data_IF_058927325668
#
_entry.id   IF_058927325668
#
_cell.length_a   1.000
_cell.length_b   1.000
_cell.length_c   1.000
_cell.angle_alpha   90.00
_cell.angle_beta   90.00
_cell.angle_gamma   90.00
#
_symmetry.space_group_name_H-M   'P 1'
#
loop_
_entity.id
_entity.type
_entity.pdbx_description
1 polymer ?
#
# COMPACT_ATOMS: atom_id res chain seq x y z
N UNK A 1 11.25 30.44 11.06
CA UNK A 1 12.92 30.85 11.36
C UNK A 1 13.25 30.93 10.02
N UNK A 2 14.63 31.67 9.68
CA UNK A 2 15.20 31.11 8.90
C UNK A 2 16.75 30.43 9.24
N UNK A 3 17.12 29.34 8.67
CA UNK A 3 18.46 28.41 8.98
C UNK A 3 19.63 29.11 8.80
N UNK A 4 20.67 29.54 9.74
CA UNK A 4 22.07 29.93 9.79
C UNK A 4 22.45 28.68 9.43
N UNK A 5 23.43 28.26 9.08
CA UNK A 5 24.55 27.02 8.50
C UNK A 5 25.80 27.39 9.17
N UNK A 6 26.19 26.57 10.29
CA UNK A 6 27.49 26.95 10.35
C UNK A 6 28.26 25.26 10.29
N UNK A 7 29.19 25.52 9.19
CA UNK A 7 30.35 24.23 9.06
C UNK A 7 31.03 24.28 9.57
N UNK A 8 31.01 23.53 11.39
CA UNK A 8 31.62 22.99 12.37
C UNK A 8 32.31 21.78 11.81
N UNK A 9 32.93 21.41 11.22
CA UNK A 9 33.51 19.93 11.08
C UNK A 9 33.80 18.87 12.34
N UNK A 10 33.05 19.44 13.50
CA UNK A 10 33.46 18.95 14.95
C UNK A 10 31.99 18.97 15.70
N UNK A 11 31.37 17.97 15.21
CA UNK A 11 30.09 17.43 15.88
C UNK A 11 30.48 16.68 17.11
N UNK A 12 30.80 17.43 18.70
CA UNK A 12 31.39 16.71 19.54
C UNK A 12 30.24 15.64 20.43
N UNK A 13 28.52 15.94 20.03
CA UNK A 13 27.51 15.25 20.31
C UNK A 13 27.05 14.30 18.88
N UNK A 14 25.79 13.70 18.99
CA UNK A 14 24.57 13.63 17.76
C UNK A 14 24.15 14.74 17.45
N UNK A 15 23.27 15.49 18.35
CA UNK A 15 22.53 16.39 17.81
C UNK A 15 22.97 17.65 19.15
N UNK A 16 22.81 18.90 18.87
CA UNK A 16 23.01 20.08 20.14
C UNK A 16 22.29 20.96 19.46
N UNK A 17 21.02 21.14 20.30
CA UNK A 17 20.16 22.52 20.48
C UNK A 17 20.74 23.71 21.55
N UNK A 18 21.12 24.50 20.51
CA UNK A 18 21.47 26.10 21.38
C UNK A 18 20.13 26.93 20.99
N UNK A 19 19.47 27.63 22.47
CA UNK A 19 18.92 28.61 22.02
C UNK A 19 19.25 30.01 22.95
N UNK A 20 19.28 30.80 21.73
CA UNK A 20 19.91 32.06 22.18
C UNK A 20 18.41 33.23 22.09
N UNK A 21 18.17 34.37 22.53
CA UNK A 21 17.23 35.18 22.66
C UNK A 21 18.64 36.17 21.52
N UNK A 22 17.62 36.73 20.65
CA UNK A 22 18.75 37.92 19.82
C UNK A 22 17.17 38.71 19.27
N UNK A 23 17.11 40.09 19.70
CA UNK A 23 16.04 41.06 19.16
C UNK A 23 14.88 40.89 19.65
N UNK A 24 15.09 40.17 21.11
CA UNK A 24 13.08 39.81 21.82
C UNK A 24 12.91 38.38 20.57
N UNK A 25 13.60 37.56 19.67
CA UNK A 25 13.01 36.49 19.21
C UNK A 25 13.66 35.39 19.71
N UNK A 26 13.16 34.33 19.73
CA UNK A 26 13.86 33.80 20.43
C UNK A 26 14.68 32.59 18.80
N UNK A 27 16.07 32.40 19.00
CA UNK A 27 16.82 31.62 17.98
C UNK A 27 17.18 30.21 18.62
N UNK A 28 16.95 28.96 17.51
CA UNK A 28 17.47 27.97 17.67
C UNK A 28 19.01 27.21 16.76
N UNK A 29 20.22 27.29 17.26
CA UNK A 29 20.85 26.80 16.42
C UNK A 29 20.93 25.42 16.45
N UNK A 30 21.17 24.33 15.56
CA UNK A 30 21.29 22.79 15.36
C UNK A 30 22.54 22.21 15.17
N UNK A 31 23.26 21.92 15.74
CA UNK A 31 24.85 21.42 15.60
C UNK A 31 24.21 19.86 15.62
N UNK A 32 24.67 18.92 14.33
CA UNK A 32 24.76 17.82 14.47
C UNK A 32 25.79 17.20 13.30
N UNK A 33 25.85 16.10 13.97
CA UNK A 33 26.60 14.70 13.22
C UNK A 33 26.03 14.82 11.70
N UNK A 34 27.20 14.90 10.87
CA UNK A 34 26.71 14.68 9.14
C UNK A 34 26.80 13.15 8.64
N UNK A 35 27.45 12.58 9.70
CA UNK A 35 27.44 11.01 8.89
C UNK A 35 25.88 10.21 9.46
N UNK A 36 25.22 10.98 10.51
CA UNK A 36 24.65 10.53 11.26
C UNK A 36 23.12 11.20 10.62
N UNK A 37 22.98 12.48 10.43
CA UNK A 37 21.74 13.08 10.07
C UNK A 37 22.39 13.97 8.81
N UNK A 38 21.33 13.71 7.38
CA UNK A 38 20.71 14.47 6.51
C UNK A 38 20.28 15.65 7.32
N UNK A 39 20.74 17.38 6.20
CA UNK A 39 20.87 18.81 6.56
C UNK A 39 18.95 18.25 6.69
N UNK A 40 18.17 17.29 5.68
CA UNK A 40 16.48 17.84 5.24
C UNK A 40 16.24 17.16 6.93
N UNK A 41 16.51 16.29 7.25
CA UNK A 41 16.06 15.42 9.02
C UNK A 41 16.11 16.59 9.61
N UNK A 42 17.39 17.18 10.05
CA UNK A 42 17.36 18.72 10.88
C UNK A 42 16.44 19.51 10.42
N UNK A 43 16.45 20.14 9.27
CA UNK A 43 15.46 20.87 8.91
C UNK A 43 14.07 20.71 9.53
N UNK A 44 13.79 19.21 8.88
CA UNK A 44 12.38 18.76 9.75
C UNK A 44 12.24 18.74 11.15
N UNK A 45 13.12 18.05 11.48
CA UNK A 45 13.07 18.48 13.20
C UNK A 45 13.07 19.67 13.70
N UNK A 46 13.64 20.76 13.12
CA UNK A 46 12.76 22.23 13.82
C UNK A 46 11.62 22.59 13.68
N UNK A 47 11.07 22.08 12.32
CA UNK A 47 10.00 22.20 11.92
C UNK A 47 9.26 21.89 13.19
N UNK A 48 9.52 20.36 13.03
CA UNK A 48 8.73 19.53 14.38
C UNK A 48 8.58 20.52 15.54
N UNK A 49 9.78 21.32 16.12
CA UNK A 49 9.94 21.70 17.32
C UNK A 49 9.08 23.21 17.22
N UNK A 50 9.06 23.54 16.06
CA UNK A 50 8.20 24.66 15.95
C UNK A 50 6.75 24.14 15.97
N UNK A 51 6.10 23.36 16.00
CA UNK A 51 4.95 22.51 15.73
C UNK A 51 4.47 22.32 17.29
N UNK A 52 5.39 22.08 17.88
CA UNK A 52 5.01 21.47 19.59
C UNK A 52 5.10 22.60 20.32
N UNK A 53 6.03 23.98 20.09
CA UNK A 53 6.17 25.36 20.85
C UNK A 53 4.95 26.02 20.42
N UNK A 54 4.10 25.80 19.22
CA UNK A 54 2.86 26.50 19.09
C UNK A 54 1.80 26.02 19.52
N UNK A 55 1.68 24.42 19.61
CA UNK A 55 0.87 23.63 20.22
C UNK A 55 0.65 23.94 21.99
N UNK A 56 2.01 23.63 22.13
CA UNK A 56 1.67 24.50 24.01
C UNK A 56 1.83 25.51 24.15
N UNK A 57 1.93 26.75 23.22
CA UNK A 57 1.40 28.15 23.65
C UNK A 57 0.01 28.20 22.90
N UNK A 58 -1.12 27.78 22.09
CA UNK A 58 -2.05 27.18 22.48
C UNK A 58 -3.06 27.21 23.39
N UNK A 59 -2.45 25.99 24.41
CA UNK A 59 -3.00 25.79 25.29
C UNK A 59 -2.28 24.42 26.20
N UNK A 60 -2.26 25.62 27.28
CA UNK A 60 -1.01 25.51 28.27
C UNK A 60 -1.38 24.13 29.20
N UNK A 61 -2.94 23.89 28.89
CA UNK A 61 -3.12 22.40 29.57
C UNK A 61 -3.23 21.17 29.16
N UNK A 62 -2.99 21.38 27.70
CA UNK A 62 -3.06 20.42 26.87
C UNK A 62 -1.95 19.10 27.39
N UNK A 63 -2.29 18.24 26.86
CA UNK A 63 -1.66 16.47 27.56
C UNK A 63 -0.30 16.57 26.57
N UNK A 64 0.45 16.77 27.00
CA UNK A 64 1.40 16.04 26.39
C UNK A 64 1.28 14.85 25.14
N UNK A 65 0.93 14.06 25.05
CA UNK A 65 0.02 12.55 24.42
C UNK A 65 -0.42 12.98 22.85
N UNK A 66 -0.91 14.39 23.38
CA UNK A 66 -1.86 15.14 22.39
C UNK A 66 -1.20 15.95 21.43
N UNK A 67 -0.03 16.25 21.57
CA UNK A 67 0.87 17.26 20.99
C UNK A 67 0.99 16.64 19.68
N UNK A 68 0.07 17.57 18.77
CA UNK A 68 0.60 17.01 17.12
C UNK A 68 2.18 17.54 16.72
N UNK A 69 3.52 16.82 16.71
CA UNK A 69 4.47 16.93 16.26
C UNK A 69 4.66 17.48 14.50
N UNK A 70 3.78 16.78 13.73
CA UNK A 70 3.56 16.46 12.59
C UNK A 70 3.02 18.03 11.93
N UNK A 71 3.55 18.51 10.83
CA UNK A 71 3.00 19.91 10.08
C UNK A 71 2.33 18.95 8.90
N UNK A 72 1.04 20.34 8.54
CA UNK A 72 0.28 20.10 7.59
C UNK A 72 0.85 19.50 6.45
N UNK A 73 1.90 19.54 5.78
CA UNK A 73 2.79 19.30 4.58
C UNK A 73 3.16 17.80 4.78
N UNK A 74 3.37 17.15 5.91
CA UNK A 74 3.81 15.73 6.49
C UNK A 74 2.52 15.05 6.12
N UNK A 75 1.70 15.69 7.37
CA UNK A 75 0.44 14.84 6.98
C UNK A 75 -0.31 14.52 5.99
N UNK A 76 -0.40 15.62 5.24
CA UNK A 76 -1.00 15.18 3.66
C UNK A 76 0.04 14.16 3.19
N UNK A 77 1.27 14.36 3.10
CA UNK A 77 2.37 13.38 2.46
C UNK A 77 1.66 11.92 3.14
N UNK A 78 1.80 11.74 4.38
CA UNK A 78 2.00 10.69 4.83
C UNK A 78 -0.11 9.94 4.76
N UNK A 79 -0.52 10.67 4.99
CA UNK A 79 -1.76 10.62 5.09
C UNK A 79 -2.59 10.23 3.21
N UNK A 80 -1.79 11.13 2.54
CA UNK A 80 -2.56 11.08 0.93
C UNK A 80 -1.77 10.71 -0.13
N UNK A 81 -0.31 11.42 -0.15
CA UNK A 81 0.77 11.54 -0.90
C UNK A 81 1.54 9.35 -1.00
N UNK A 82 2.08 9.12 -0.33
CA UNK A 82 1.96 7.65 0.40
C UNK A 82 1.10 6.90 -0.10
N UNK A 83 -0.36 7.20 0.52
CA UNK A 83 -1.53 5.98 0.19
C UNK A 83 -2.52 6.50 -1.08
N UNK A 84 -1.55 7.31 -2.31
CA UNK A 84 -2.01 7.37 -3.47
C UNK A 84 -2.00 6.02 -4.49
N UNK A 85 -2.73 4.85 -3.91
CA UNK A 85 -2.40 3.63 -4.47
C UNK A 85 -3.88 3.28 -5.25
N UNK A 86 -4.59 4.10 -5.59
CA UNK A 86 -5.82 4.16 -6.17
C UNK A 86 -5.75 4.12 -7.76
N UNK A 87 -5.82 2.52 -8.31
CA UNK A 87 -5.72 2.27 -9.73
C UNK A 87 -7.37 2.12 -9.69
N UNK A 88 -7.49 2.08 -11.27
CA UNK A 88 -8.65 2.01 -11.79
C UNK A 88 -8.79 0.30 -11.96
N UNK A 89 -9.51 -0.31 -11.48
CA UNK A 89 -9.70 -1.82 -12.14
C UNK A 89 -11.74 -1.71 -12.27
N UNK A 90 -11.73 -2.79 -13.24
CA UNK A 90 -13.29 -3.24 -13.18
C UNK A 90 -13.58 -3.72 -12.12
N UNK A 91 -14.78 -3.24 -11.28
CA UNK A 91 -15.12 -4.04 -10.17
C UNK A 91 -16.29 -5.00 -10.19
N UNK A 92 -16.65 -4.89 -11.53
CA UNK A 92 -18.10 -5.33 -12.35
C UNK A 92 -17.47 -6.98 -12.51
N UNK A 93 -16.12 -7.39 -12.76
CA UNK A 93 -15.89 -8.29 -13.35
C UNK A 93 -14.97 -9.19 -12.01
N UNK A 94 -14.85 -10.16 -12.29
CA UNK A 94 -14.05 -11.19 -11.57
C UNK A 94 -13.23 -11.19 -12.58
N UNK A 95 -11.60 -12.13 -11.34
CA UNK A 95 -10.70 -12.03 -12.52
C UNK A 95 -10.67 -13.13 -13.39
N UNK A 96 -11.48 -14.17 -12.98
CA UNK A 96 -12.24 -14.93 -14.07
C UNK A 96 -12.49 -14.97 -15.36
N UNK A 97 -13.33 -14.07 -15.54
CA UNK A 97 -14.10 -12.56 -16.50
C UNK A 97 -13.20 -12.15 -17.26
N UNK A 98 -12.14 -11.43 -16.30
CA UNK A 98 -10.69 -10.61 -17.25
C UNK A 98 -10.17 -11.64 -18.03
N UNK A 99 -9.71 -12.88 -17.62
CA UNK A 99 -9.08 -14.24 -18.35
C UNK A 99 -9.88 -14.38 -19.39
N UNK A 100 -11.30 -14.90 -19.42
CA UNK A 100 -11.96 -15.42 -20.67
C UNK A 100 -12.27 -14.42 -21.54
N UNK A 101 -12.28 -13.26 -21.14
CA UNK A 101 -12.02 -12.00 -22.31
C UNK A 101 -10.77 -12.13 -22.87
N UNK A 102 -9.83 -12.15 -22.07
CA UNK A 102 -8.18 -12.18 -22.81
C UNK A 102 -8.33 -13.29 -23.67
N UNK A 103 -8.74 -14.69 -23.36
CA UNK A 103 -9.21 -16.23 -24.20
C UNK A 103 -9.18 -15.57 -25.38
N UNK A 104 -10.81 -14.96 -25.54
CA UNK A 104 -11.19 -14.45 -26.87
C UNK A 104 -10.66 -13.61 -27.64
N UNK A 105 -9.72 -12.65 -27.23
CA UNK A 105 -9.07 -11.76 -27.53
C UNK A 105 -7.93 -12.10 -27.83
N UNK A 106 -6.79 -13.34 -27.74
CA UNK A 106 -6.16 -13.89 -28.31
C UNK A 106 -5.72 -15.07 -27.71
N UNK A 107 -6.28 -15.79 -28.56
CA UNK A 107 -6.47 -17.24 -28.00
C UNK A 107 -5.26 -18.23 -28.28
N UNK A 108 -4.58 -17.93 -29.06
CA UNK A 108 -3.35 -18.73 -29.76
C UNK A 108 -2.11 -18.64 -28.73
N UNK A 109 -2.06 -17.15 -27.95
CA UNK A 109 -0.88 -16.18 -27.10
C UNK A 109 -0.74 -17.81 -26.33
N UNK A 110 0.48 -17.90 -25.70
CA UNK A 110 0.86 -18.54 -24.65
C UNK A 110 0.76 -17.98 -23.35
N UNK A 111 0.09 -18.66 -22.15
CA UNK A 111 -0.29 -18.18 -21.40
C UNK A 111 0.31 -18.61 -20.21
N UNK A 112 0.87 -19.41 -20.25
CA UNK A 112 1.70 -20.70 -19.47
C UNK A 112 2.62 -21.15 -20.11
N UNK A 113 3.66 -21.29 -19.69
CA UNK A 113 5.52 -22.00 -19.97
C UNK A 113 5.43 -22.74 -18.27
N UNK A 114 5.80 -24.02 -18.64
CA UNK A 114 5.98 -24.64 -17.75
C UNK A 114 7.17 -26.10 -18.07
N UNK A 115 8.13 -26.32 -17.69
CA UNK A 115 9.79 -26.39 -18.71
C UNK A 115 9.49 -26.86 -19.99
N UNK A 116 9.54 -27.57 -21.02
CA UNK A 116 9.22 -28.05 -22.44
C UNK A 116 7.52 -28.00 -22.68
N UNK A 117 6.78 -27.81 -21.84
CA UNK A 117 5.38 -27.61 -22.15
C UNK A 117 4.64 -26.29 -22.06
N UNK A 118 4.16 -26.09 -23.03
CA UNK A 118 3.44 -24.66 -23.41
C UNK A 118 1.97 -24.83 -23.52
N UNK A 119 1.00 -24.17 -22.75
CA UNK A 119 -0.21 -23.55 -23.03
C UNK A 119 -0.80 -22.14 -23.63
N UNK A 120 -1.22 -22.58 -24.23
CA UNK A 120 -2.32 -21.31 -24.89
C UNK A 120 -3.42 -21.14 -23.98
N UNK A 121 -3.66 -19.96 -24.11
CA UNK A 121 -4.97 -19.09 -23.46
C UNK A 121 -6.12 -19.92 -23.76
N UNK A 122 -6.72 -20.44 -24.88
CA UNK A 122 -7.77 -21.44 -25.09
C UNK A 122 -7.17 -22.91 -24.42
N UNK A 123 -6.39 -23.36 -24.52
CA UNK A 123 -5.96 -24.76 -23.78
C UNK A 123 -6.20 -24.33 -22.67
N UNK A 124 -5.79 -23.77 -21.62
CA UNK A 124 -5.62 -23.67 -20.37
C UNK A 124 -6.99 -23.49 -19.84
N UNK A 125 -8.23 -22.85 -20.43
CA UNK A 125 -9.17 -22.25 -20.21
C UNK A 125 -10.12 -23.40 -20.31
N UNK A 126 -9.89 -24.48 -21.81
CA UNK A 126 -10.73 -25.42 -22.08
C UNK A 126 -10.02 -26.63 -20.81
N UNK A 127 -8.51 -26.81 -20.32
CA UNK A 127 -8.71 -27.52 -19.37
C UNK A 127 -9.61 -26.92 -18.03
N UNK A 128 -9.29 -25.67 -17.49
CA UNK A 128 -10.32 -25.12 -16.22
C UNK A 128 -11.33 -25.63 -16.14
N UNK A 129 -12.08 -25.53 -17.49
CA UNK A 129 -13.66 -25.47 -17.80
C UNK A 129 -13.97 -27.32 -17.26
N UNK A 130 -12.77 -28.35 -18.13
CA UNK A 130 -12.98 -29.55 -18.26
C UNK A 130 -12.66 -30.12 -16.44
N UNK A 131 -11.76 -29.40 -15.74
CA UNK A 131 -11.92 -29.47 -14.01
C UNK A 131 -12.85 -29.22 -13.27
N UNK A 132 -13.28 -27.94 -13.35
CA UNK A 132 -14.56 -27.47 -12.88
C UNK A 132 -15.67 -28.34 -13.11
N UNK A 133 -16.13 -28.46 -14.63
CA UNK A 133 -17.12 -29.46 -14.40
C UNK A 133 -17.49 -30.80 -13.23
N UNK A 134 -15.80 -31.37 -14.28
CA UNK A 134 -15.50 -32.46 -12.79
C UNK A 134 -15.50 -32.62 -11.16
N UNK A 135 -15.10 -31.27 -10.57
CA UNK A 135 -15.20 -31.21 -9.47
C UNK A 135 -16.66 -30.73 -9.01
N UNK A 136 -17.58 -30.17 -9.64
CA UNK A 136 -18.90 -29.75 -9.47
C UNK A 136 -19.72 -30.87 -9.12
N UNK A 137 -19.24 -32.18 -10.37
CA UNK A 137 -20.18 -32.99 -10.58
C UNK A 137 -19.77 -33.96 -9.44
N UNK A 138 -18.82 -34.25 -9.43
CA UNK A 138 -18.41 -35.31 -8.47
C UNK A 138 -18.52 -34.67 -6.84
N UNK A 139 -17.78 -33.32 -6.58
CA UNK A 139 -18.00 -33.06 -5.54
C UNK A 139 -18.72 -31.74 -5.00
N UNK A 140 -19.78 -31.85 -5.10
CA UNK A 140 -20.80 -30.75 -5.02
C UNK A 140 -20.10 -29.13 -3.99
N UNK A 141 -18.82 -28.93 -4.98
CA UNK A 141 -18.30 -27.68 -4.26
C UNK A 141 -19.47 -26.60 -4.37
N UNK A 142 -19.34 -25.74 -3.08
CA UNK A 142 -20.31 -24.34 -2.92
C UNK A 142 -18.86 -23.19 -2.66
N UNK A 143 -19.56 -22.09 -3.23
CA UNK A 143 -18.65 -20.83 -3.45
C UNK A 143 -18.60 -20.12 -2.11
N UNK A 144 -17.51 -20.16 -1.46
CA UNK A 144 -17.13 -20.12 0.16
C UNK A 144 -16.42 -20.62 0.94
N UNK A 145 -16.22 -22.26 0.50
CA UNK A 145 -15.71 -22.71 1.66
C UNK A 145 -14.07 -22.66 1.25
N UNK A 146 -13.45 -22.16 2.41
CA UNK A 146 -11.83 -22.41 2.84
C UNK A 146 -11.69 -24.17 2.66
N UNK A 147 -11.88 -25.01 2.20
CA UNK A 147 -11.17 -26.07 2.47
C UNK A 147 -9.64 -25.95 3.17
N UNK A 148 -9.01 -25.92 4.44
CA UNK A 148 -8.25 -25.67 4.44
C UNK A 148 -7.14 -27.29 4.19
N UNK A 149 -6.83 -27.10 2.82
CA UNK A 149 -6.03 -28.96 3.13
C UNK A 149 -4.93 -28.20 1.93
N UNK A 150 -3.93 -28.66 2.62
CA UNK A 150 -2.36 -28.41 2.39
C UNK A 150 -2.08 -29.08 0.96
N UNK A 151 -2.75 -28.52 -0.31
CA UNK A 151 -2.52 -28.85 -1.82
C UNK A 151 -0.79 -29.40 -2.29
N UNK A 152 -0.34 -29.81 -2.35
CA UNK A 152 0.79 -30.05 -2.55
C UNK A 152 1.31 -29.22 -4.07
N UNK A 153 2.05 -28.20 -3.60
CA UNK A 153 2.41 -27.36 -4.91
C UNK A 153 3.41 -28.01 -5.96
N UNK A 154 2.53 -28.75 -7.16
CA UNK A 154 2.62 -28.93 -8.21
C UNK A 154 1.51 -29.17 -9.36
N UNK A 155 1.40 -28.23 -10.26
CA UNK A 155 0.68 -28.25 -11.27
C UNK A 155 -0.77 -28.25 -11.24
N UNK A 156 -1.46 -27.76 -10.15
CA UNK A 156 -3.24 -27.18 -9.82
C UNK A 156 -3.21 -26.31 -9.76
N UNK A 157 -2.40 -24.84 -9.19
CA UNK A 157 -2.33 -23.96 -8.62
C UNK A 157 -3.43 -22.76 -10.00
N UNK A 158 -3.52 -22.78 -11.40
CA UNK A 158 -4.19 -21.81 -12.31
C UNK A 158 -5.49 -22.42 -12.08
N UNK A 159 -6.14 -23.72 -11.93
CA UNK A 159 -7.60 -23.86 -12.16
C UNK A 159 -8.36 -24.18 -10.73
N UNK A 160 -7.37 -24.15 -9.72
CA UNK A 160 -8.28 -24.37 -8.36
C UNK A 160 -8.88 -22.86 -7.92
N UNK A 161 -8.23 -21.68 -8.38
CA UNK A 161 -8.74 -20.61 -8.25
C UNK A 161 -10.09 -20.17 -8.77
N UNK A 162 -10.08 -20.59 -9.99
CA UNK A 162 -11.40 -20.00 -11.16
C UNK A 162 -12.68 -20.78 -10.39
N UNK A 163 -13.00 -21.65 -9.96
CA UNK A 163 -14.13 -21.93 -9.28
C UNK A 163 -15.47 -21.51 -7.87
N UNK A 164 -14.49 -21.00 -7.43
CA UNK A 164 -15.06 -20.58 -6.09
C UNK A 164 -15.78 -19.05 -6.14
N UNK A 165 -15.85 -18.07 -7.13
CA UNK A 165 -16.50 -17.04 -7.68
C UNK A 165 -17.55 -16.88 -8.53
N UNK A 166 -17.59 -18.30 -9.15
CA UNK A 166 -18.79 -17.97 -10.55
C UNK A 166 -20.29 -17.22 -10.56
N UNK A 167 -20.72 -17.52 -8.96
CA UNK A 167 -22.10 -16.75 -8.33
C UNK A 167 -22.29 -15.45 -8.26
N UNK A 168 -21.43 -14.65 -8.35
CA UNK A 168 -21.71 -13.43 -7.33
C UNK A 168 -22.60 -11.88 -8.32
N UNK A 169 -21.91 -13.05 -9.63
CA UNK A 169 -22.86 -12.13 -11.17
C UNK A 169 -23.73 -12.17 -11.52
N UNK A 170 -24.83 -12.41 -10.72
CA UNK A 170 -26.22 -12.79 -11.69
C UNK A 170 -27.10 -12.24 -11.01
N UNK A 171 -27.61 -10.69 -11.11
CA UNK A 171 -28.97 -9.77 -11.24
C UNK A 171 -29.68 -10.33 -9.87
N UNK A 172 -29.90 -8.81 -9.43
CA UNK A 172 -30.97 -8.53 -8.55
C UNK A 172 -31.83 -7.70 -9.56
N UNK A 173 -32.57 -8.42 -9.76
CA UNK A 173 -34.07 -7.40 -10.59
C UNK A 173 -34.55 -6.37 -9.41
N UNK A 174 -34.79 -5.11 -10.66
CA UNK A 174 -35.28 -3.91 -9.53
C UNK A 174 -36.40 -4.43 -9.06
N UNK A 175 -36.72 -3.30 -7.87
CA UNK A 175 -38.45 -3.21 -7.08
C UNK A 175 -37.88 -1.10 -7.29
N UNK A 176 -38.81 -1.02 -8.15
CA UNK A 176 -39.18 0.57 -7.85
C UNK A 176 -40.21 0.45 -7.20
N UNK A 177 -40.05 1.40 -5.81
CA UNK A 177 -40.83 2.28 -5.43
C UNK A 177 -40.37 3.53 -4.67
#
# INVERSE_FOLDING_TARGET
MRPFVYETGLSQFDLTLIFMEDEGKLRLDMNYNSDLFAKETILRMGTHFEEVLKSILSDSAHKIRNVNILSTAEKQQILSDFNNTQAAYPKDKTLVDLFEEQVISTPDNIAVIFEEKQLTYKELNEAANRLAHYLRDNYQIKPGRRDDEPQRRTHCLLAGNFESRRRVSAHRPGISQ
#
